data_IF_206183538686
#
_entry.id   IF_206183538686
#
_cell.length_a   1.000
_cell.length_b   1.000
_cell.length_c   1.000
_cell.angle_alpha   90.00
_cell.angle_beta   90.00
_cell.angle_gamma   90.00
#
_symmetry.space_group_name_H-M   'P 1'
#
loop_
_entity.id
_entity.type
_entity.pdbx_description
1 polymer ?
#
# COMPACT_ATOMS: atom_id res chain seq x y z
N UNK A 1 -5.46 28.31 4.20
CA UNK A 1 -5.88 27.35 3.34
C UNK A 1 -6.57 26.11 3.94
N UNK A 2 -7.35 25.22 3.22
CA UNK A 2 -8.15 23.80 3.67
C UNK A 2 -7.09 22.76 3.77
N UNK A 3 -7.15 22.33 5.05
CA UNK A 3 -6.18 20.73 5.19
C UNK A 3 -6.84 19.73 4.15
N UNK A 4 -6.06 18.89 3.23
CA UNK A 4 -6.57 17.60 3.15
C UNK A 4 -6.84 16.51 4.36
N UNK A 5 -8.07 15.97 3.91
CA UNK A 5 -8.18 14.71 5.05
C UNK A 5 -7.10 13.67 4.68
N UNK A 6 -5.77 13.19 5.49
CA UNK A 6 -5.04 12.16 5.54
C UNK A 6 -6.20 11.28 5.81
N UNK A 7 -6.80 10.37 6.35
CA UNK A 7 -7.94 9.60 6.82
C UNK A 7 -8.18 8.86 5.09
N UNK A 8 -8.83 9.94 4.38
CA UNK A 8 -9.22 9.61 3.51
C UNK A 8 -8.39 8.71 2.17
N UNK A 9 -7.16 10.11 1.72
CA UNK A 9 -6.40 9.39 1.27
C UNK A 9 -5.44 8.34 1.53
N UNK A 10 -5.41 7.97 2.63
CA UNK A 10 -5.00 6.76 3.45
C UNK A 10 -5.93 5.25 2.88
N UNK A 11 -7.28 5.64 3.09
CA UNK A 11 -8.33 4.89 2.35
C UNK A 11 -8.01 4.55 1.25
N UNK A 12 -8.11 5.77 0.48
CA UNK A 12 -7.95 5.38 -0.98
C UNK A 12 -6.83 4.52 -1.54
N UNK A 13 -5.41 4.96 -1.15
CA UNK A 13 -4.21 4.40 -1.37
C UNK A 13 -4.28 3.02 -0.62
N UNK A 14 -4.53 2.12 0.27
CA UNK A 14 -5.19 1.12 1.27
C UNK A 14 -5.53 0.26 0.13
N UNK A 15 -7.02 0.67 -0.50
CA UNK A 15 -7.30 -0.41 -1.49
C UNK A 15 -6.52 -0.02 -3.04
N UNK A 16 -6.15 1.26 -3.27
CA UNK A 16 -5.25 1.15 -4.78
C UNK A 16 -4.24 -0.20 -4.45
N UNK A 17 -3.50 -0.21 -3.37
CA UNK A 17 -1.84 -0.92 -3.08
C UNK A 17 -2.82 -2.53 -3.18
N UNK A 18 -3.92 -2.86 -2.23
CA UNK A 18 -4.64 -4.22 -2.55
C UNK A 18 -4.71 -4.13 -3.70
N UNK A 19 -5.15 -3.30 -4.95
CA UNK A 19 -5.55 -3.74 -5.69
C UNK A 19 -3.99 -3.87 -6.99
N UNK A 20 -2.91 -3.22 -6.46
CA UNK A 20 -2.08 -2.85 -7.24
C UNK A 20 -1.16 -4.80 -6.84
N UNK A 21 -1.42 -5.36 -5.55
CA UNK A 21 -0.86 -5.91 -5.15
C UNK A 21 -1.36 -7.45 -5.74
N UNK A 22 -2.31 -7.11 -5.89
CA UNK A 22 -3.27 -8.42 -6.67
C UNK A 22 -3.32 -9.18 -7.98
N UNK A 23 -2.85 -7.48 -8.29
CA UNK A 23 -2.45 -7.70 -10.38
C UNK A 23 -1.13 -8.23 -10.12
N UNK A 24 0.02 -7.67 -9.07
CA UNK A 24 1.10 -8.47 -9.21
C UNK A 24 1.08 -9.89 -8.65
N UNK A 25 0.34 -9.94 -8.08
CA UNK A 25 0.59 -12.12 -7.26
C UNK A 25 -0.30 -12.61 -8.69
N UNK A 26 -1.36 -12.19 -9.67
CA UNK A 26 -1.84 -12.81 -10.83
C UNK A 26 -0.90 -13.06 -12.02
N UNK A 27 0.07 -11.83 -12.01
CA UNK A 27 1.08 -11.68 -13.18
C UNK A 27 2.62 -12.88 -12.77
N UNK A 28 2.35 -12.73 -11.65
CA UNK A 28 4.00 -13.16 -11.29
C UNK A 28 3.78 -14.72 -11.31
N UNK A 29 2.49 -15.43 -10.80
CA UNK A 29 2.34 -16.66 -11.29
C UNK A 29 1.57 -17.31 -12.73
N UNK A 30 1.36 -16.06 -13.76
CA UNK A 30 0.97 -16.55 -15.34
C UNK A 30 2.67 -16.78 -15.56
N UNK A 31 2.97 -15.12 -15.81
CA UNK A 31 4.87 -14.81 -16.06
C UNK A 31 5.89 -15.88 -15.96
N UNK A 32 5.97 -16.79 -14.90
CA UNK A 32 6.34 -16.85 -13.45
C UNK A 32 7.51 -16.18 -13.30
N UNK A 33 7.28 -14.73 -12.55
CA UNK A 33 8.18 -13.79 -12.12
C UNK A 33 8.76 -14.08 -11.00
N UNK A 34 9.77 -13.64 -10.33
CA UNK A 34 9.97 -13.81 -9.20
C UNK A 34 9.65 -12.65 -8.01
N UNK A 35 9.09 -13.54 -7.22
CA UNK A 35 8.23 -12.54 -5.92
C UNK A 35 9.66 -11.71 -4.90
N UNK A 36 10.57 -11.89 -5.54
CA UNK A 36 11.74 -11.36 -4.37
C UNK A 36 11.85 -9.93 -4.36
N UNK A 37 11.10 -9.00 -4.61
CA UNK A 37 11.34 -7.82 -4.53
C UNK A 37 10.30 -7.54 -3.24
N UNK A 38 8.74 -8.33 -3.26
CA UNK A 38 7.99 -8.41 -1.82
C UNK A 38 8.49 -8.72 -0.83
N UNK A 39 8.93 -9.48 -0.79
CA UNK A 39 9.18 -10.63 0.25
C UNK A 39 10.01 -9.51 1.31
N UNK A 40 10.74 -8.48 1.02
CA UNK A 40 11.27 -8.05 2.55
C UNK A 40 10.04 -6.98 2.97
N UNK A 41 8.76 -6.41 2.31
CA UNK A 41 7.60 -5.78 2.76
C UNK A 41 6.50 -6.52 3.34
N UNK A 42 6.29 -7.56 2.40
CA UNK A 42 5.13 -9.14 3.07
C UNK A 42 5.81 -10.05 2.87
N UNK A 43 6.65 -10.71 3.82
CA UNK A 43 7.50 -12.30 3.52
C UNK A 43 6.73 -13.10 3.72
N UNK A 44 5.26 -13.58 4.36
CA UNK A 44 4.38 -14.45 4.24
C UNK A 44 3.42 -14.20 2.58
N UNK A 45 4.39 -13.41 1.78
CA UNK A 45 3.57 -13.38 0.35
C UNK A 45 4.33 -14.67 -0.71
N UNK A 46 5.53 -14.98 0.13
CA UNK A 46 6.19 -16.54 -0.50
C UNK A 46 5.65 -18.21 -0.01
N UNK A 47 4.48 -17.94 0.81
CA UNK A 47 4.12 -19.00 1.39
C UNK A 47 3.17 -19.67 0.80
N UNK A 48 2.71 -20.66 0.66
CA UNK A 48 1.53 -21.43 -0.09
C UNK A 48 0.52 -21.62 0.99
N UNK A 49 -0.55 -20.73 0.47
CA UNK A 49 -1.77 -20.79 1.55
C UNK A 49 -3.09 -19.96 1.60
N UNK A 50 -4.07 -20.09 1.19
CA UNK A 50 -4.92 -19.76 1.80
C UNK A 50 -5.00 -18.25 2.70
N UNK A 51 -4.48 -18.50 4.30
CA UNK A 51 -3.99 -17.58 5.15
C UNK A 51 -3.23 -16.68 5.03
N UNK A 52 -1.98 -17.29 4.56
CA UNK A 52 -0.69 -16.77 3.68
C UNK A 52 -1.12 -15.08 2.80
N UNK A 53 -2.22 -15.97 1.75
CA UNK A 53 -2.86 -14.96 0.92
C UNK A 53 -3.42 -13.48 1.43
N UNK A 54 -4.21 -14.23 2.14
CA UNK A 54 -5.49 -12.89 2.71
C UNK A 54 -4.33 -12.43 3.89
N UNK A 55 -3.27 -12.70 4.56
CA UNK A 55 -2.94 -11.85 5.52
C UNK A 55 -2.34 -11.12 4.37
N UNK A 56 -1.61 -11.56 3.35
CA UNK A 56 -0.69 -10.54 2.40
C UNK A 56 -1.28 -9.47 1.57
N UNK A 57 -2.42 -9.84 1.34
CA UNK A 57 -3.65 -8.69 1.44
C UNK A 57 -3.51 -7.35 1.94
N UNK A 58 -4.25 -8.13 3.53
CA UNK A 58 -3.98 -7.25 4.52
C UNK A 58 -3.23 -6.18 4.36
N UNK A 59 -1.96 -7.03 4.80
CA UNK A 59 -0.53 -6.20 4.55
C UNK A 59 0.04 -4.93 4.32
N UNK A 60 -0.16 -5.23 2.70
CA UNK A 60 -0.79 -4.54 1.40
C UNK A 60 -1.53 -3.53 1.65
N UNK A 61 -2.58 -3.87 2.06
CA UNK A 61 -3.63 -2.72 2.46
C UNK A 61 -2.96 -1.36 3.48
N UNK A 62 -2.81 -2.13 4.82
CA UNK A 62 -2.06 -1.16 5.52
C UNK A 62 -0.73 -0.57 5.59
N UNK A 63 -0.37 -0.82 4.36
CA UNK A 63 1.29 -0.51 3.71
C UNK A 63 0.28 0.89 3.47
N UNK A 64 -0.42 0.22 2.05
CA UNK A 64 -1.23 1.71 1.05
C UNK A 64 -1.79 2.86 2.32
N UNK A 65 -2.87 2.08 3.61
CA UNK A 65 -3.13 3.16 4.27
C UNK A 65 -1.81 4.41 4.91
N UNK A 66 -0.85 3.61 5.21
CA UNK A 66 0.18 4.67 5.52
C UNK A 66 0.77 5.38 5.17
N UNK A 67 0.93 5.07 3.83
CA UNK A 67 1.73 5.78 3.03
C UNK A 67 1.01 6.85 2.89
N UNK A 68 -0.52 6.64 1.99
CA UNK A 68 -1.30 7.78 1.82
C UNK A 68 -1.90 8.83 3.01
N UNK A 69 -1.95 8.31 4.09
CA UNK A 69 -1.96 9.26 5.43
C UNK A 69 -0.89 10.12 5.27
N UNK A 70 0.70 8.86 5.29
CA UNK A 70 1.85 10.08 5.56
C UNK A 70 2.22 10.82 4.21
N UNK A 71 1.69 10.57 3.34
CA UNK A 71 1.85 11.76 2.31
C UNK A 71 0.98 13.10 2.31
N UNK A 72 -0.48 12.88 2.36
CA UNK A 72 -1.18 14.05 2.64
C UNK A 72 -0.55 15.00 4.47
N UNK A 73 -0.45 14.37 4.80
CA UNK A 73 0.28 14.73 6.57
C UNK A 73 1.87 15.19 5.99
N UNK A 74 2.35 15.11 5.48
CA UNK A 74 3.79 15.78 4.65
C UNK A 74 3.19 16.74 3.78
N UNK A 75 2.60 16.57 2.88
CA UNK A 75 1.53 17.80 2.34
C UNK A 75 0.97 18.84 3.17
N UNK A 76 0.45 18.99 4.21
CA UNK A 76 -0.26 19.64 5.24
C UNK A 76 0.63 20.30 5.92
N UNK A 77 1.96 19.69 6.20
CA UNK A 77 2.81 20.32 6.64
C UNK A 77 3.64 21.55 5.77
N UNK A 78 3.66 20.73 4.83
CA UNK A 78 4.48 22.05 3.89
C UNK A 78 3.74 23.51 3.38
N UNK A 79 2.32 22.86 3.35
CA UNK A 79 1.74 23.89 2.58
C UNK A 79 1.21 24.84 4.13
N UNK A 80 1.22 24.56 5.22
CA UNK A 80 1.18 25.55 6.36
C UNK A 80 2.35 26.08 6.86
N UNK A 81 3.54 25.85 6.55
CA UNK A 81 5.03 25.98 6.63
C UNK A 81 5.26 27.30 5.54
N UNK A 82 4.80 26.99 4.26
CA UNK A 82 5.33 27.59 2.80
C UNK A 82 4.02 28.78 2.21
N UNK A 83 2.64 28.42 2.42
CA UNK A 83 1.58 29.61 2.03
C UNK A 83 1.08 30.57 3.14
N UNK A 84 2.39 30.81 4.12
CA UNK A 84 2.18 32.02 5.04
C UNK A 84 2.01 33.83 3.58
#
# INVERSE_FOLDING_TARGET
MKDYNANIAGLSLGIFSILIFIIYLVTTSINGGFREFIVPFIPIANEPGLLNFIGSIIIAGIWGYFLGFTFVYIYNFFQRKFDK
#
